data_IF_098041636141
#
_entry.id   IF_098041636141
#
_cell.length_a   1.000
_cell.length_b   1.000
_cell.length_c   1.000
_cell.angle_alpha   90.00
_cell.angle_beta   90.00
_cell.angle_gamma   90.00
#
_symmetry.space_group_name_H-M   'P 1'
#
loop_
_entity.id
_entity.type
_entity.pdbx_description
1 polymer ?
#
# COMPACT_ATOMS: atom_id res chain seq x y z
N UNK A 1 23.58 -18.42 6.65
CA UNK A 1 23.22 -18.88 5.26
C UNK A 1 22.13 -18.37 4.81
N UNK A 2 21.36 -17.42 4.19
CA UNK A 2 20.20 -16.72 4.32
C UNK A 2 20.18 -15.31 3.08
N UNK A 3 21.00 -16.13 1.62
CA UNK A 3 20.82 -14.97 0.63
C UNK A 3 19.70 -14.40 -0.32
N UNK A 4 19.29 -13.42 -0.06
CA UNK A 4 18.37 -13.07 -1.09
C UNK A 4 19.24 -11.34 -1.65
N UNK A 5 20.35 -11.10 -2.48
CA UNK A 5 20.58 -9.96 -2.93
C UNK A 5 20.17 -9.56 -4.24
N UNK A 6 19.43 -7.86 -4.23
CA UNK A 6 19.90 -7.39 -5.14
C UNK A 6 18.43 -7.57 -6.66
N UNK A 7 17.63 -6.83 -7.37
CA UNK A 7 17.09 -6.83 -8.82
C UNK A 7 15.91 -5.68 -8.91
N UNK A 8 16.60 -4.84 -9.70
CA UNK A 8 16.15 -4.24 -10.78
C UNK A 8 15.23 -4.92 -11.44
N UNK A 9 13.48 -4.69 -11.77
CA UNK A 9 12.58 -5.39 -12.39
C UNK A 9 11.29 -5.32 -11.96
N UNK A 10 10.42 -4.52 -12.40
CA UNK A 10 8.92 -4.40 -11.86
C UNK A 10 8.18 -5.27 -12.53
N UNK A 11 7.87 -6.56 -12.09
CA UNK A 11 7.57 -8.02 -12.06
C UNK A 11 6.59 -7.26 -11.28
N UNK A 12 5.15 -7.18 -11.63
CA UNK A 12 4.34 -6.64 -11.10
C UNK A 12 3.90 -7.97 -10.08
N UNK A 13 4.11 -7.91 -8.71
CA UNK A 13 4.17 -9.01 -8.21
C UNK A 13 2.44 -9.03 -8.03
N UNK A 14 1.74 -10.01 -8.88
CA UNK A 14 0.59 -10.33 -9.29
C UNK A 14 0.23 -11.30 -7.61
N UNK A 15 -0.06 -10.66 -6.72
CA UNK A 15 -0.16 -11.28 -5.44
C UNK A 15 -0.69 -12.13 -5.25
N UNK A 16 -0.58 -13.46 -5.25
CA UNK A 16 -2.12 -14.86 -4.95
C UNK A 16 -2.69 -14.55 -4.35
N UNK A 17 -3.82 -14.21 -4.02
CA UNK A 17 -5.22 -14.24 -2.92
C UNK A 17 -4.64 -12.89 -2.25
N UNK A 18 -4.21 -11.60 -2.28
CA UNK A 18 -4.11 -10.57 -1.48
C UNK A 18 -6.07 -10.81 -0.52
N UNK A 19 -5.39 -11.12 0.71
CA UNK A 19 -6.76 -11.62 1.99
C UNK A 19 -7.60 -10.51 2.03
N UNK A 20 -9.11 -10.28 1.91
CA UNK A 20 -9.95 -9.72 1.27
C UNK A 20 -9.96 -8.35 2.44
N UNK A 21 -9.36 -8.36 3.85
CA UNK A 21 -9.54 -7.24 4.52
C UNK A 21 -8.64 -6.60 4.47
N UNK A 22 -7.53 -7.02 3.10
CA UNK A 22 -5.78 -5.88 3.26
C UNK A 22 -6.93 -5.21 1.73
N UNK A 23 -8.19 -5.86 1.83
CA UNK A 23 -8.44 -5.16 0.21
C UNK A 23 -9.21 -3.91 0.21
N UNK A 24 -9.93 -3.65 1.73
CA UNK A 24 -10.62 -2.64 2.26
C UNK A 24 -10.02 -1.83 3.36
N UNK A 25 -10.68 -0.06 3.04
CA UNK A 25 -9.97 0.59 3.65
C UNK A 25 -10.22 0.55 4.92
N UNK A 26 -9.90 1.43 6.23
CA UNK A 26 -9.94 0.98 7.76
C UNK A 26 -11.61 1.34 7.53
N UNK A 27 -12.58 1.16 8.93
CA UNK A 27 -13.92 1.60 8.94
C UNK A 27 -14.04 3.16 9.21
N UNK A 28 -12.85 3.82 9.55
CA UNK A 28 -13.15 5.46 9.97
C UNK A 28 -13.17 6.05 8.70
N UNK A 29 -12.41 5.37 7.21
CA UNK A 29 -12.30 5.74 6.01
C UNK A 29 -13.69 5.65 5.27
N UNK A 30 -14.41 4.84 5.94
CA UNK A 30 -15.71 4.49 5.36
C UNK A 30 -16.10 5.52 5.30
N UNK A 31 -16.30 6.38 5.71
CA UNK A 31 -16.72 8.27 6.10
C UNK A 31 -16.88 8.93 4.94
N UNK A 32 -15.65 8.43 3.94
CA UNK A 32 -15.43 9.42 2.90
C UNK A 32 -16.14 8.58 1.78
N UNK A 33 -17.41 9.13 1.77
CA UNK A 33 -18.38 8.58 1.06
C UNK A 33 -18.06 8.56 -0.31
N UNK A 34 -17.20 8.59 -1.01
CA UNK A 34 -16.45 8.49 -2.42
C UNK A 34 -15.79 7.93 -3.14
N UNK A 35 -14.98 6.64 -1.83
CA UNK A 35 -14.62 5.72 -2.74
C UNK A 35 -15.16 4.56 -3.16
N UNK A 36 -14.78 4.42 -4.10
CA UNK A 36 -15.06 3.28 -4.77
C UNK A 36 -14.45 2.05 -4.49
N UNK A 37 -15.27 1.46 -3.41
CA UNK A 37 -14.27 0.12 -3.14
C UNK A 37 -14.43 -1.01 -3.76
N UNK A 38 -14.62 -1.10 -5.07
CA UNK A 38 -15.05 -2.21 -6.32
C UNK A 38 -13.26 -2.25 -6.98
N UNK A 39 -13.66 -0.05 -7.38
CA UNK A 39 -11.93 -0.43 -8.69
C UNK A 39 -10.70 -0.42 -7.55
N UNK A 40 -10.68 0.11 -6.12
CA UNK A 40 -9.73 -0.04 -5.09
C UNK A 40 -9.50 -1.48 -4.90
N UNK A 41 -10.33 -2.61 -4.92
CA UNK A 41 -10.43 -3.72 -4.82
C UNK A 41 -9.26 -4.15 -5.86
N UNK A 42 -9.93 -3.85 -7.13
CA UNK A 42 -9.39 -4.23 -8.30
C UNK A 42 -7.63 -3.76 -8.71
N UNK A 43 -7.62 -2.31 -8.36
CA UNK A 43 -6.19 -1.88 -8.57
C UNK A 43 -5.09 -2.83 -7.23
N UNK A 44 -5.49 -3.09 -5.83
CA UNK A 44 -5.30 -4.06 -5.06
C UNK A 44 -4.58 -5.32 -5.47
N UNK A 45 -5.83 -6.22 -6.10
CA UNK A 45 -5.62 -7.08 -6.90
C UNK A 45 -4.58 -7.70 -7.66
N UNK A 46 -4.75 -6.17 -8.66
CA UNK A 46 -3.63 -6.04 -10.26
C UNK A 46 -2.03 -5.51 -9.91
N UNK A 47 -2.21 -5.06 -8.63
CA UNK A 47 -0.63 -4.46 -7.39
C UNK A 47 -0.80 -3.96 -8.52
N UNK A 48 -1.28 -2.95 -8.95
CA UNK A 48 -1.15 -1.21 -9.21
C UNK A 48 -1.01 -0.23 -7.36
N UNK A 49 -1.97 -1.08 -6.63
CA UNK A 49 -1.99 -0.47 -5.32
C UNK A 49 -1.49 -1.15 -4.47
N UNK A 50 -0.95 -0.89 -3.26
CA UNK A 50 -0.34 -1.76 -2.22
C UNK A 50 -1.59 -2.11 -1.52
N UNK A 51 -1.78 -3.61 -0.91
CA UNK A 51 -3.30 -3.10 -0.13
C UNK A 51 -3.03 -2.14 0.85
N UNK A 52 -4.55 -2.30 1.88
CA UNK A 52 -4.50 -1.67 3.00
C UNK A 52 -3.63 -2.33 4.37
N UNK A 53 -2.53 -2.66 4.80
CA UNK A 53 -1.63 -2.97 5.95
C UNK A 53 -2.39 -1.97 6.97
N UNK A 54 -2.61 -2.87 8.02
CA UNK A 54 -1.90 -1.96 9.59
C UNK A 54 -1.13 -1.39 9.75
N UNK A 55 -1.26 -0.04 10.22
CA UNK A 55 0.16 0.67 10.52
C UNK A 55 0.74 0.22 11.91
N UNK A 56 2.28 0.12 11.29
CA UNK A 56 3.43 -0.17 12.88
C UNK A 56 3.90 1.34 13.55
N UNK A 57 4.23 0.54 14.59
CA UNK A 57 4.36 2.35 15.32
C UNK A 57 5.95 2.06 14.95
N UNK A 58 6.64 1.04 15.12
CA UNK A 58 8.36 0.24 14.80
C UNK A 58 8.13 0.55 13.54
N UNK A 59 9.52 0.90 13.45
CA UNK A 59 10.49 0.39 11.99
C UNK A 59 9.86 -0.96 11.51
N UNK A 60 9.97 -2.24 12.11
CA UNK A 60 9.92 -3.44 11.78
C UNK A 60 11.03 -3.85 10.77
N UNK A 61 11.89 -3.01 10.83
CA UNK A 61 13.32 -3.34 9.97
C UNK A 61 12.54 -2.49 8.34
N UNK A 62 11.85 -1.66 8.59
CA UNK A 62 11.14 -1.23 7.02
C UNK A 62 11.69 -0.07 6.81
N UNK A 63 12.55 0.02 5.45
CA UNK A 63 13.35 1.42 5.52
C UNK A 63 12.72 2.83 5.69
N UNK A 64 11.70 2.90 5.43
CA UNK A 64 10.64 4.11 5.26
C UNK A 64 9.25 4.11 5.48
N UNK A 65 8.81 5.20 6.26
CA UNK A 65 7.82 5.26 6.84
C UNK A 65 6.76 6.17 5.95
N UNK A 66 5.45 6.46 6.10
CA UNK A 66 4.39 7.09 5.24
C UNK A 66 4.52 8.46 5.96
N UNK A 67 5.11 9.38 5.08
CA UNK A 67 5.30 10.53 5.06
C UNK A 67 3.81 12.02 5.73
N UNK A 68 2.67 11.24 5.38
CA UNK A 68 1.60 11.55 5.74
C UNK A 68 1.29 11.20 7.46
N UNK A 69 1.21 10.08 7.42
CA UNK A 69 1.25 9.29 8.99
C UNK A 69 1.63 9.11 9.93
N UNK A 70 2.99 9.00 9.44
CA UNK A 70 4.83 8.92 9.72
C UNK A 70 4.63 7.42 10.48
N UNK A 71 3.24 6.07 10.12
CA UNK A 71 3.61 4.87 10.42
C UNK A 71 4.27 3.73 9.55
N UNK A 72 4.93 3.03 9.41
CA UNK A 72 5.90 2.32 8.84
C UNK A 72 4.50 0.97 8.31
N UNK A 73 4.85 0.46 6.63
CA UNK A 73 4.36 -0.51 5.79
C UNK A 73 4.66 -1.52 4.82
N UNK A 74 3.97 -2.61 5.19
CA UNK A 74 4.81 -3.85 4.75
C UNK A 74 5.41 -3.14 2.84
N UNK A 75 4.40 -2.48 2.26
CA UNK A 75 4.43 -2.05 1.07
C UNK A 75 3.48 -0.65 1.19
N UNK A 76 4.50 0.37 0.44
CA UNK A 76 4.08 1.81 -0.25
C UNK A 76 3.76 1.72 -1.45
N UNK A 77 2.73 2.99 -1.25
CA UNK A 77 2.49 3.42 -2.99
C UNK A 77 3.50 4.35 -3.34
N UNK A 78 3.79 4.48 -5.12
CA UNK A 78 5.09 5.12 -5.60
C UNK A 78 4.10 6.19 -6.55
N UNK A 79 4.38 7.76 -5.32
CA UNK A 79 3.63 8.52 -6.20
C UNK A 79 4.67 9.18 -7.57
N UNK A 80 3.76 9.26 -8.69
CA UNK A 80 4.13 9.75 -9.87
C UNK A 80 5.44 10.71 -10.06
N UNK A 81 4.67 11.92 -9.02
CA UNK A 81 5.51 12.96 -9.12
C UNK A 81 6.95 13.33 -8.95
N UNK A 82 7.26 12.35 -7.72
CA UNK A 82 8.44 11.94 -7.08
C UNK A 82 8.94 10.85 -6.56
N UNK A 83 8.29 10.21 -6.84
CA UNK A 83 8.58 8.45 -6.20
C UNK A 83 8.43 7.69 -4.42
N UNK A 84 8.01 9.16 -4.22
CA UNK A 84 7.93 8.80 -2.70
C UNK A 84 7.24 7.48 -2.48
N UNK A 85 6.86 6.90 -1.17
CA UNK A 85 6.49 5.91 -0.63
C UNK A 85 5.33 6.61 -0.02
N UNK A 86 3.73 6.20 0.21
CA UNK A 86 2.56 6.85 0.35
C UNK A 86 1.77 5.26 1.13
N UNK A 87 0.68 5.32 2.36
CA UNK A 87 0.05 4.20 2.63
C UNK A 87 -1.15 4.26 1.72
N UNK A 88 -2.02 3.04 1.39
CA UNK A 88 -3.03 3.01 1.13
C UNK A 88 -4.53 3.49 2.21
N UNK A 89 -4.30 3.05 3.13
CA UNK A 89 -4.89 3.51 5.06
C UNK A 89 -5.53 5.01 4.87
N UNK A 90 -4.65 6.23 3.65
CA UNK A 90 -5.37 7.82 4.02
C UNK A 90 -5.82 7.57 2.32
N UNK A 91 -6.70 6.84 2.09
CA UNK A 91 -7.38 7.17 0.72
C UNK A 91 -7.69 8.60 -0.19
N UNK A 92 -6.86 9.62 0.26
CA UNK A 92 -7.48 11.43 0.13
C UNK A 92 -6.51 11.68 -1.28
N UNK A 93 -5.53 10.79 -1.33
CA UNK A 93 -4.83 10.96 -2.50
C UNK A 93 -3.79 9.56 -2.85
N UNK A 94 -3.96 8.72 -3.74
CA UNK A 94 -3.31 8.95 -4.79
C UNK A 94 -4.22 8.84 -6.41
N UNK A 95 -3.77 9.77 -6.89
CA UNK A 95 -3.87 9.75 -8.67
C UNK A 95 -2.69 9.15 -8.57
N UNK A 96 -2.34 7.67 -9.16
CA UNK A 96 -1.64 7.26 -9.68
C UNK A 96 -1.68 7.19 -10.92
#
# INVERSE_FOLDING_TARGET
>A
MGNVAIGVGRRRRRWPEVEERLTQPRRLLRQLSDVDSGRLRRLIRSGDLAPCFDAAEDDAGLDEDCPICFYFYPSLNRSKCCGKGICTGEFKAIAV
#
